data_IF_973860624664
#
_entry.id   IF_973860624664
#
_cell.length_a   1.000
_cell.length_b   1.000
_cell.length_c   1.000
_cell.angle_alpha   90.00
_cell.angle_beta   90.00
_cell.angle_gamma   90.00
#
_symmetry.space_group_name_H-M   'P 1'
#
loop_
_entity.id
_entity.type
_entity.pdbx_description
1 polymer ?
#
# COMPACT_ATOMS: atom_id res chain seq x y z
N UNK A 1 12.77 -7.96 -10.04
CA UNK A 1 12.40 -7.25 -9.39
C UNK A 1 13.08 -6.36 -8.85
N UNK A 2 12.73 -4.83 -8.89
CA UNK A 2 13.81 -3.69 -8.26
C UNK A 2 12.95 -2.77 -7.07
N UNK A 3 13.27 -2.87 -5.70
CA UNK A 3 12.46 -2.09 -4.63
C UNK A 3 13.26 -0.68 -4.35
N UNK A 4 12.59 -0.25 -4.12
CA UNK A 4 12.61 1.27 -3.50
C UNK A 4 12.08 1.64 -2.14
N UNK A 5 12.97 1.61 -0.67
CA UNK A 5 12.44 1.77 0.28
C UNK A 5 12.70 2.49 0.84
N UNK A 6 11.18 3.59 1.20
CA UNK A 6 11.16 4.96 2.04
C UNK A 6 10.49 5.06 3.58
N UNK A 7 11.11 5.73 4.56
CA UNK A 7 10.32 5.72 5.72
C UNK A 7 10.15 7.13 6.16
N UNK A 8 8.35 7.63 6.14
CA UNK A 8 8.60 9.18 6.67
C UNK A 8 8.35 9.05 8.54
N UNK A 9 8.94 9.84 9.11
CA UNK A 9 9.57 10.06 10.58
C UNK A 9 10.04 11.36 10.88
N UNK A 10 9.74 11.59 11.69
CA UNK A 10 10.12 13.61 12.09
C UNK A 10 9.89 14.46 11.14
N UNK A 11 8.69 13.98 10.21
CA UNK A 11 8.33 15.29 9.24
C UNK A 11 9.15 15.09 7.85
N UNK A 12 9.90 14.53 7.62
CA UNK A 12 10.32 13.92 6.70
C UNK A 12 10.62 12.45 6.45
N UNK A 13 11.07 12.48 4.95
CA UNK A 13 10.75 11.23 4.04
C UNK A 13 12.94 10.47 4.45
N UNK A 14 12.70 9.43 4.36
CA UNK A 14 14.33 9.36 4.38
C UNK A 14 14.23 7.56 3.79
N UNK A 15 15.16 7.88 2.39
CA UNK A 15 15.47 8.33 1.72
C UNK A 15 15.02 9.98 1.62
N UNK A 16 15.27 11.46 1.66
CA UNK A 16 14.62 12.28 1.47
C UNK A 16 14.41 12.72 -0.18
N UNK A 17 14.47 12.14 -0.74
CA UNK A 17 13.74 11.95 -2.36
C UNK A 17 13.24 10.69 -2.50
N UNK A 18 12.04 10.65 -2.56
CA UNK A 18 11.04 9.72 -3.41
C UNK A 18 11.36 9.42 -4.80
N UNK A 19 11.26 8.81 -5.69
CA UNK A 19 11.11 8.52 -7.29
C UNK A 19 12.77 7.96 -7.61
N UNK A 20 13.30 7.45 -6.88
CA UNK A 20 14.21 6.93 -7.91
C UNK A 20 14.38 5.21 -9.16
N UNK A 21 12.91 5.09 -8.42
CA UNK A 21 12.32 3.37 -9.31
C UNK A 21 11.31 4.37 -10.64
N UNK A 22 11.82 4.47 -12.10
CA UNK A 22 11.50 4.98 -13.05
C UNK A 22 9.58 4.74 -13.36
N UNK A 23 9.88 3.57 -13.08
CA UNK A 23 8.39 2.75 -13.29
C UNK A 23 7.76 1.99 -12.16
N UNK A 24 7.91 1.93 -11.26
CA UNK A 24 6.87 1.22 -10.28
C UNK A 24 5.53 1.05 -10.56
N UNK A 25 5.11 0.10 -10.22
CA UNK A 25 3.79 -0.30 -10.55
C UNK A 25 3.30 -0.49 -9.38
N UNK A 26 3.63 -0.72 -8.26
CA UNK A 26 2.80 -0.66 -6.89
C UNK A 26 3.82 -0.13 -5.78
N UNK A 27 2.94 0.55 -4.96
CA UNK A 27 3.25 1.17 -3.85
C UNK A 27 2.80 0.62 -2.50
N UNK A 28 3.62 0.02 -1.76
CA UNK A 28 2.93 -0.74 -0.50
C UNK A 28 2.88 0.40 0.80
N UNK A 29 2.33 0.71 1.29
CA UNK A 29 2.24 1.76 2.49
C UNK A 29 1.30 1.12 3.59
N UNK A 30 2.25 0.95 4.74
CA UNK A 30 2.04 0.47 6.00
C UNK A 30 2.48 1.56 6.82
N UNK A 31 1.52 2.37 7.64
CA UNK A 31 1.91 2.89 8.66
C UNK A 31 0.76 3.54 9.63
N UNK A 32 1.22 4.79 10.91
CA UNK A 32 -0.03 4.49 11.79
C UNK A 32 -1.19 5.34 10.93
N UNK A 33 -2.63 5.46 11.88
CA UNK A 33 -3.79 5.68 11.47
C UNK A 33 -3.74 7.12 10.82
N UNK A 34 -2.84 7.97 11.81
CA UNK A 34 -2.85 9.55 11.73
C UNK A 34 -2.04 9.88 11.04
N UNK A 35 -0.82 9.32 10.29
CA UNK A 35 -0.39 9.87 9.15
C UNK A 35 -1.08 9.17 8.03
N UNK A 36 -1.27 7.91 7.90
CA UNK A 36 -1.84 7.23 6.60
C UNK A 36 -3.47 8.44 6.33
N UNK A 37 -3.94 9.46 7.28
CA UNK A 37 -4.96 10.27 7.20
C UNK A 37 -4.60 11.51 6.33
N UNK A 38 -3.51 12.08 6.49
CA UNK A 38 -3.03 13.06 5.80
C UNK A 38 -2.97 13.28 4.48
N UNK A 39 -3.88 13.50 3.81
CA UNK A 39 -3.62 14.15 2.17
C UNK A 39 -2.47 13.92 1.75
N UNK A 40 -1.90 15.47 1.74
CA UNK A 40 -1.21 15.71 1.14
C UNK A 40 0.60 14.65 1.38
N UNK A 41 0.16 13.74 2.53
CA UNK A 41 1.68 13.26 2.49
C UNK A 41 1.36 11.81 1.41
N UNK A 42 -0.07 11.38 1.16
CA UNK A 42 0.14 10.32 -0.05
C UNK A 42 -0.32 10.83 -1.32
N UNK A 43 -0.96 12.22 -1.13
CA UNK A 43 -0.73 13.27 -2.74
C UNK A 43 0.95 13.01 -3.17
N UNK A 44 1.70 13.28 -2.00
CA UNK A 44 3.32 12.95 -2.56
C UNK A 44 4.12 12.63 -3.21
N UNK A 45 3.27 10.37 -2.48
CA UNK A 45 3.41 9.66 -2.61
C UNK A 45 3.08 9.46 -4.06
N UNK A 46 1.71 10.27 -4.36
CA UNK A 46 1.05 9.54 -6.17
C UNK A 46 2.00 10.52 -6.52
N UNK A 47 2.59 11.68 -6.40
CA UNK A 47 3.12 12.57 -7.22
C UNK A 47 4.59 11.83 -7.62
N UNK A 48 5.07 11.42 -6.97
CA UNK A 48 6.07 10.43 -7.16
C UNK A 48 6.08 9.62 -8.05
N UNK A 49 5.27 8.84 -8.27
CA UNK A 49 4.83 7.21 -8.44
C UNK A 49 3.53 7.47 -8.97
N UNK A 50 2.96 8.27 -10.12
CA UNK A 50 1.60 8.38 -10.98
C UNK A 50 1.25 7.20 -11.64
N UNK A 51 2.09 6.33 -11.94
CA UNK A 51 1.71 5.55 -12.60
C UNK A 51 1.05 4.03 -11.50
N UNK A 52 1.73 4.32 -10.05
CA UNK A 52 1.64 2.92 -9.22
C UNK A 52 0.31 2.77 -8.63
N UNK A 53 -0.07 1.99 -8.61
CA UNK A 53 -1.22 1.71 -7.68
C UNK A 53 -0.70 1.78 -6.12
N UNK A 54 -1.80 2.23 -5.21
CA UNK A 54 -0.99 2.44 -3.88
C UNK A 54 -1.89 1.39 -2.96
N UNK A 55 -1.53 0.93 -1.91
CA UNK A 55 -1.84 -0.30 -1.52
C UNK A 55 -1.43 -0.63 -0.05
N UNK A 56 -1.84 -0.66 1.02
CA UNK A 56 -1.41 -1.22 2.22
C UNK A 56 -2.29 -1.16 3.13
N UNK A 57 -2.06 -0.69 4.12
CA UNK A 57 -2.99 -0.90 5.43
C UNK A 57 -2.27 -0.15 6.85
N UNK A 58 -2.97 0.82 8.00
CA UNK A 58 -2.44 1.07 9.07
C UNK A 58 -2.03 -0.30 10.12
N UNK A 59 -1.04 -0.08 10.45
CA UNK A 59 0.04 -0.93 11.42
C UNK A 59 -0.18 -0.59 12.83
N UNK A 60 0.21 -1.28 14.08
CA UNK A 60 0.27 -0.71 14.96
C UNK A 60 1.65 -0.38 15.63
N UNK A 61 2.38 -1.03 14.36
CA UNK A 61 4.17 -0.53 14.62
C UNK A 61 4.58 -0.70 12.88
N UNK A 62 5.29 -0.16 12.98
CA UNK A 62 5.87 -0.40 11.02
C UNK A 62 6.77 -1.07 11.17
N UNK A 63 7.40 -1.59 10.08
CA UNK A 63 8.60 -2.42 9.89
C UNK A 63 9.15 -1.76 8.97
N UNK A 64 10.47 -1.28 9.22
CA UNK A 64 11.25 -1.03 8.13
C UNK A 64 12.71 -1.63 7.94
N UNK A 65 13.07 -2.81 7.20
CA UNK A 65 13.83 -3.97 7.52
C UNK A 65 13.55 -4.75 8.60
N UNK A 66 15.10 -4.24 9.82
CA UNK A 66 15.20 -5.35 10.76
C UNK A 66 14.73 -4.08 12.34
N UNK A 67 14.06 -3.25 11.74
CA UNK A 67 13.33 -2.20 13.13
C UNK A 67 12.36 -1.73 12.33
N UNK A 68 11.34 -2.06 14.19
CA UNK A 68 9.78 -1.41 14.45
C UNK A 68 10.16 -0.15 14.84
N UNK A 69 9.53 0.47 13.74
CA UNK A 69 8.95 2.20 14.57
C UNK A 69 7.83 2.18 14.85
N UNK A 70 7.54 3.69 15.59
CA UNK A 70 6.57 4.12 15.65
C UNK A 70 6.09 5.80 15.43
N UNK A 71 4.81 5.93 15.14
CA UNK A 71 4.50 7.30 14.58
C UNK A 71 5.18 7.32 13.10
N UNK A 72 5.07 6.35 12.21
CA UNK A 72 5.79 5.76 11.02
C UNK A 72 4.75 5.90 9.71
N UNK A 73 5.35 5.98 8.54
CA UNK A 73 5.18 5.62 7.77
C UNK A 73 5.95 5.15 6.34
N UNK A 74 5.53 3.54 6.74
CA UNK A 74 6.68 2.88 5.78
C UNK A 74 6.20 2.96 4.23
N UNK A 75 6.92 3.28 2.95
CA UNK A 75 6.70 2.93 1.87
C UNK A 75 7.81 2.38 0.72
N UNK A 76 6.73 1.02 0.21
CA UNK A 76 7.71 0.48 -0.71
C UNK A 76 7.42 0.39 -1.70
N UNK A 77 8.34 0.75 -2.98
CA UNK A 77 7.73 1.33 -4.14
C UNK A 77 8.48 -0.10 -4.84
N UNK A 78 7.73 -1.19 -5.79
CA UNK A 78 8.36 -2.27 -6.85
C UNK A 78 7.72 -2.47 -8.10
N UNK A 79 9.08 -2.12 -8.57
CA UNK A 79 8.68 -2.77 -9.92
C UNK A 79 8.95 -4.30 -10.43
N UNK A 80 8.32 -4.95 -10.88
CA UNK A 80 8.06 -6.08 -11.63
C UNK A 80 8.52 -5.78 -12.44
N UNK A 81 9.12 -6.88 -12.79
CA UNK A 81 10.11 -7.28 -14.38
C UNK A 81 9.12 -7.79 -15.43
N UNK A 82 8.14 -8.91 -14.73
CA UNK A 82 6.92 -9.36 -16.27
C UNK A 82 5.90 -9.59 -15.24
N UNK A 83 5.58 -8.96 -14.20
CA UNK A 83 3.93 -9.33 -13.41
C UNK A 83 3.01 -8.13 -14.36
N UNK A 84 2.46 -8.40 -14.54
CA UNK A 84 1.04 -7.15 -14.94
C UNK A 84 0.21 -7.45 -13.59
N UNK A 85 0.10 -6.31 -12.84
CA UNK A 85 -1.18 -5.88 -11.87
C UNK A 85 -2.19 -4.74 -12.30
N UNK A 86 -3.38 -5.53 -10.96
CA UNK A 86 -4.11 -5.05 -11.29
C UNK A 86 -5.04 -4.88 -9.87
N UNK A 87 -5.48 -3.30 -9.61
CA UNK A 87 -5.72 -2.77 -8.51
C UNK A 87 -7.08 -2.83 -8.14
N UNK A 88 -7.92 -4.07 -7.22
CA UNK A 88 -9.53 -3.45 -7.07
C UNK A 88 -9.46 -3.11 -5.27
N UNK A 89 -10.39 -2.60 -5.23
CA UNK A 89 -10.77 -1.92 -4.13
C UNK A 89 -12.18 -1.51 -3.29
N UNK A 90 -12.71 -2.17 -2.39
CA UNK A 90 -14.18 -1.90 -2.04
C UNK A 90 -14.53 -0.80 -0.77
N UNK A 91 -15.36 -0.48 -0.78
CA UNK A 91 -15.66 0.51 0.91
C UNK A 91 -16.58 -0.71 1.52
N UNK A 92 -16.23 -1.12 2.83
CA UNK A 92 -16.71 -1.89 3.62
C UNK A 92 -18.11 -0.69 4.00
N UNK A 93 -19.24 -1.55 4.08
CA UNK A 93 -20.27 -0.80 4.69
C UNK A 93 -20.65 -1.43 5.67
N UNK A 94 -21.36 -0.79 6.58
CA UNK A 94 -22.00 -1.42 8.06
C UNK A 94 -22.32 -2.44 7.70
N UNK A 95 -22.50 -3.76 8.31
CA UNK A 95 -22.94 -4.53 8.15
C UNK A 95 -22.74 -5.68 7.32
N UNK A 96 -22.11 -5.71 6.27
CA UNK A 96 -21.24 -6.39 5.29
C UNK A 96 -20.93 -7.08 5.93
N UNK A 97 -20.68 -8.56 5.64
CA UNK A 97 -19.57 -9.59 5.88
C UNK A 97 -18.40 -9.91 5.30
N UNK A 98 -17.13 -10.37 5.92
CA UNK A 98 -15.98 -10.27 5.13
C UNK A 98 -16.40 -11.67 3.97
N UNK A 99 -17.01 -11.94 4.03
CA UNK A 99 -17.52 -13.60 3.27
C UNK A 99 -17.93 -12.13 2.13
N UNK A 100 -19.24 -11.73 2.23
CA UNK A 100 -19.48 -10.69 0.85
C UNK A 100 -18.69 -9.68 0.80
N UNK A 101 -17.79 -9.02 1.83
CA UNK A 101 -16.57 -8.59 1.17
C UNK A 101 -15.92 -9.11 0.41
N UNK A 102 -15.50 -10.15 0.34
CA UNK A 102 -14.41 -10.91 -0.74
C UNK A 102 -15.22 -11.54 -2.00
N UNK A 103 -16.39 -11.40 -1.87
CA UNK A 103 -17.11 -12.28 -3.14
C UNK A 103 -17.52 -11.12 -3.77
N UNK A 104 -17.52 -9.98 -3.43
CA UNK A 104 -17.32 -8.21 -4.38
C UNK A 104 -15.56 -8.10 -4.84
N UNK A 105 -15.34 -8.77 -4.14
CA UNK A 105 -13.59 -8.33 -4.86
C UNK A 105 -13.52 -9.40 -5.90
N UNK A 106 -13.83 -10.43 -5.75
CA UNK A 106 -13.34 -11.43 -6.59
C UNK A 106 -14.29 -11.22 -7.91
N UNK A 107 -15.18 -10.69 -7.98
CA UNK A 107 -15.96 -10.37 -9.05
C UNK A 107 -15.67 -9.39 -9.76
N UNK A 108 -14.80 -8.19 -9.05
CA UNK A 108 -14.32 -6.70 -10.09
C UNK A 108 -12.28 -7.52 -10.53
N UNK A 109 -12.24 -8.52 -10.25
CA UNK A 109 -10.55 -9.02 -10.44
C UNK A 109 -11.11 -10.22 -12.17
N UNK A 110 -10.27 -9.40 -12.79
CA UNK A 110 -9.95 -9.86 -13.82
C UNK A 110 -9.87 -11.51 -13.88
N UNK A 111 -10.27 -12.21 -14.24
CA UNK A 111 -9.47 -13.75 -14.12
C UNK A 111 -8.93 -14.29 -15.02
N UNK A 112 -8.73 -13.97 -16.28
CA UNK A 112 -7.66 -14.01 -17.39
C UNK A 112 -6.51 -13.81 -16.97
N UNK A 113 -5.45 -14.98 -16.92
CA UNK A 113 -4.27 -14.96 -16.42
C UNK A 113 -3.70 -14.56 -15.02
N UNK A 114 -5.06 -14.40 -14.30
CA UNK A 114 -4.67 -14.33 -12.48
C UNK A 114 -4.07 -15.52 -12.07
N UNK A 115 -2.95 -14.99 -11.69
CA UNK A 115 -2.09 -16.14 -11.03
C UNK A 115 -2.16 -16.19 -9.11
N UNK A 116 -1.72 -14.74 -8.93
CA UNK A 116 -2.06 -14.75 -7.39
C UNK A 116 -2.95 -13.68 -7.12
N UNK A 117 -2.87 -13.48 -6.05
CA UNK A 117 -4.15 -12.17 -4.92
C UNK A 117 -3.57 -12.02 -3.98
N UNK A 118 -2.81 -10.95 -3.68
CA UNK A 118 -2.77 -10.36 -2.55
C UNK A 118 -3.46 -9.54 -1.63
N UNK A 119 -4.15 -9.75 -0.85
CA UNK A 119 -5.30 -9.29 -0.04
C UNK A 119 -4.93 -8.35 1.29
N UNK A 120 -4.98 -7.20 1.22
CA UNK A 120 -5.15 -6.15 2.89
C UNK A 120 -6.30 -6.11 2.96
N UNK A 121 -6.94 -6.50 4.70
CA UNK A 121 -7.78 -6.15 4.89
C UNK A 121 -7.82 -5.36 6.54
N UNK A 122 -8.76 -4.98 7.29
CA UNK A 122 -8.97 -4.31 8.19
C UNK A 122 -8.24 -5.18 8.95
N UNK A 123 -7.14 -5.24 10.25
CA UNK A 123 -6.96 -6.41 11.23
C UNK A 123 -8.20 -6.25 12.24
N UNK A 124 -7.92 -7.86 13.28
CA UNK A 124 -9.38 -7.37 13.99
C UNK A 124 -9.56 -6.53 15.25
N UNK A 125 -11.37 -6.41 15.60
CA UNK A 125 -11.35 -5.16 16.27
C UNK A 125 -10.51 -5.83 17.88
N UNK A 126 -9.91 -5.66 18.40
CA UNK A 126 -9.82 -5.43 19.60
C UNK A 126 -9.90 -4.12 20.27
#
# INVERSE_FOLDING_TARGET
MKIEHMRWQGRRWEPAVPGKLRAPQLVLLFGCPSLLKQRDLLQGIQQAYPSAHLLGCSTAGEISGTQVLDESLVATAVQFEQTALQGVRIRLKKGMSDFQAGGLLAQELDKEGLIHILVFSRGVNV
#
